data_IF_820014831250
#
_entry.id   IF_820014831250
#
_cell.length_a   1.000
_cell.length_b   1.000
_cell.length_c   1.000
_cell.angle_alpha   90.00
_cell.angle_beta   90.00
_cell.angle_gamma   90.00
#
_symmetry.space_group_name_H-M   'P 1'
#
loop_
_entity.id
_entity.type
_entity.pdbx_description
1 polymer ?
#
# COMPACT_ATOMS: atom_id res chain seq x y z
N UNK A 1 -18.03 68.05 -4.73
CA UNK A 1 -17.36 66.93 -3.77
C UNK A 1 -17.91 65.87 -3.66
N UNK A 2 -18.22 64.51 -5.03
CA UNK A 2 -19.24 63.69 -4.47
C UNK A 2 -18.61 61.77 -5.52
N UNK A 3 -17.19 62.85 -5.80
CA UNK A 3 -16.51 61.65 -6.66
C UNK A 3 -15.81 60.51 -5.67
N UNK A 4 -14.89 61.07 -4.88
CA UNK A 4 -14.16 59.81 -4.05
C UNK A 4 -15.15 58.56 -3.35
N UNK A 5 -15.85 59.29 -2.79
CA UNK A 5 -17.13 57.87 -2.27
C UNK A 5 -17.70 56.98 -2.98
N UNK A 6 -17.89 57.25 -4.24
CA UNK A 6 -18.64 56.29 -5.37
C UNK A 6 -17.37 55.02 -5.85
N UNK A 7 -16.25 55.79 -6.13
CA UNK A 7 -15.36 54.76 -6.42
C UNK A 7 -14.19 53.67 -5.91
N UNK A 8 -14.62 54.00 -4.07
CA UNK A 8 -14.53 53.08 -2.75
C UNK A 8 -15.84 52.41 -2.74
N UNK A 9 -16.70 52.71 -3.02
CA UNK A 9 -18.42 51.67 -3.03
C UNK A 9 -17.99 50.61 -4.37
N UNK A 10 -17.53 51.35 -5.47
CA UNK A 10 -17.07 50.44 -6.34
C UNK A 10 -16.34 49.78 -6.41
N UNK A 11 -15.32 49.69 -5.94
CA UNK A 11 -13.86 48.95 -5.29
C UNK A 11 -14.21 47.60 -4.17
N UNK A 12 -15.26 47.96 -3.21
CA UNK A 12 -15.50 47.22 -2.31
C UNK A 12 -16.64 46.24 -2.91
N UNK A 13 -17.48 46.66 -3.85
CA UNK A 13 -18.47 45.76 -4.22
C UNK A 13 -17.85 44.79 -5.24
N UNK A 14 -16.75 45.38 -6.07
CA UNK A 14 -16.00 44.49 -7.37
C UNK A 14 -15.21 43.11 -5.71
N UNK A 15 -14.21 43.69 -5.03
CA UNK A 15 -13.92 42.70 -4.21
C UNK A 15 -14.60 41.85 -3.68
N UNK A 16 -15.53 42.54 -2.91
CA UNK A 16 -16.76 41.12 -2.28
C UNK A 16 -17.43 40.61 -3.26
N UNK A 17 -17.60 40.82 -5.08
CA UNK A 17 -18.16 39.64 -5.64
C UNK A 17 -16.80 38.74 -6.10
N UNK A 18 -16.22 39.33 -6.54
CA UNK A 18 -14.64 38.53 -6.32
C UNK A 18 -14.32 37.50 -5.60
N UNK A 19 -14.58 37.98 -4.60
CA UNK A 19 -14.09 36.61 -3.39
C UNK A 19 -15.00 35.74 -2.68
N UNK A 20 -16.39 36.13 -2.84
CA UNK A 20 -17.55 35.03 -3.18
C UNK A 20 -17.40 34.34 -4.11
N UNK A 21 -17.13 34.87 -5.52
CA UNK A 21 -17.34 33.85 -6.60
C UNK A 21 -16.27 32.93 -7.10
N UNK A 22 -15.07 33.50 -6.01
CA UNK A 22 -13.68 32.29 -5.90
C UNK A 22 -13.56 31.30 -4.81
N UNK A 23 -15.10 31.72 -3.92
CA UNK A 23 -14.80 30.42 -3.00
C UNK A 23 -16.15 29.79 -3.73
N UNK A 24 -17.12 30.09 -3.74
CA UNK A 24 -17.92 29.62 -4.90
C UNK A 24 -17.29 28.16 -5.87
N UNK A 25 -16.50 28.92 -6.72
CA UNK A 25 -15.47 28.25 -7.35
C UNK A 25 -14.81 26.78 -6.99
N UNK A 26 -14.17 27.34 -6.07
CA UNK A 26 -13.29 26.23 -5.18
C UNK A 26 -14.83 25.35 -4.27
N UNK A 27 -15.18 25.53 -3.91
CA UNK A 27 -16.65 24.90 -3.59
C UNK A 27 -17.08 23.77 -4.01
N UNK A 28 -17.50 24.23 -4.95
CA UNK A 28 -17.65 23.32 -6.81
C UNK A 28 -16.45 21.97 -6.85
N UNK A 29 -15.61 22.81 -7.25
CA UNK A 29 -14.15 22.01 -7.41
C UNK A 29 -14.04 20.66 -6.56
N UNK A 30 -14.26 21.53 -5.11
CA UNK A 30 -14.17 20.68 -3.93
C UNK A 30 -14.92 19.60 -3.93
N UNK A 31 -16.62 19.97 -3.87
CA UNK A 31 -17.78 19.00 -3.71
C UNK A 31 -17.29 18.02 -5.34
N UNK A 32 -17.07 18.60 -6.92
CA UNK A 32 -16.63 17.59 -7.35
C UNK A 32 -15.72 16.62 -7.41
N UNK A 33 -14.36 17.06 -6.60
CA UNK A 33 -13.51 15.80 -6.27
C UNK A 33 -14.01 15.09 -5.21
N UNK A 34 -14.72 15.31 -4.08
CA UNK A 34 -15.05 14.73 -3.48
C UNK A 34 -16.39 13.52 -3.57
N UNK A 35 -17.31 14.34 -4.86
CA UNK A 35 -18.58 14.06 -4.75
C UNK A 35 -18.36 12.85 -5.95
N UNK A 36 -17.08 12.87 -6.51
CA UNK A 36 -16.80 11.66 -7.89
C UNK A 36 -16.52 10.42 -6.74
N UNK A 37 -15.71 10.87 -5.52
CA UNK A 37 -15.52 9.57 -4.60
C UNK A 37 -17.06 8.51 -4.18
N UNK A 38 -18.19 9.33 -4.43
CA UNK A 38 -19.48 8.68 -4.71
C UNK A 38 -19.61 8.01 -5.78
N UNK A 39 -18.77 7.72 -6.43
CA UNK A 39 -19.48 7.16 -7.84
C UNK A 39 -19.00 6.08 -8.02
N UNK A 40 -20.58 5.28 -8.39
CA UNK A 40 -20.66 3.97 -8.97
C UNK A 40 -20.23 2.50 -8.18
N UNK A 41 -18.45 2.82 -7.35
CA UNK A 41 -18.17 1.80 -6.67
C UNK A 41 -18.61 1.63 -4.78
N UNK A 42 -18.79 2.78 -4.68
CA UNK A 42 -19.49 2.98 -3.21
C UNK A 42 -18.18 2.42 -2.34
N UNK A 43 -16.87 1.96 -2.23
CA UNK A 43 -16.29 1.52 -1.46
C UNK A 43 -15.56 2.58 -0.21
N UNK A 44 -14.89 2.16 0.47
CA UNK A 44 -14.35 2.98 1.56
C UNK A 44 -12.88 2.79 2.18
N UNK A 45 -12.70 2.02 1.44
CA UNK A 45 -10.86 1.30 1.68
C UNK A 45 -10.39 0.90 0.45
N UNK A 46 -9.46 0.31 0.44
CA UNK A 46 -8.59 -0.81 -0.53
C UNK A 46 -7.57 -1.40 -0.04
N UNK A 47 -7.90 -2.71 -0.20
CA UNK A 47 -6.64 -3.43 0.14
C UNK A 47 -6.24 -4.30 -0.53
N UNK A 48 -4.86 -4.57 -0.80
CA UNK A 48 -3.63 -5.35 -1.33
C UNK A 48 -3.31 -6.88 -0.92
N UNK A 49 -3.17 -7.66 -1.71
CA UNK A 49 -2.93 -9.27 -1.30
C UNK A 49 -1.83 -9.83 -2.54
N UNK A 50 -0.85 -9.42 -2.11
CA UNK A 50 0.48 -9.86 -3.58
C UNK A 50 1.05 -10.80 -2.62
N UNK A 51 1.41 -11.92 -3.70
CA UNK A 51 1.73 -13.63 -3.32
C UNK A 51 3.14 -13.86 -4.52
N UNK A 52 4.13 -13.84 -3.76
CA UNK A 52 4.85 -14.52 -4.70
C UNK A 52 5.00 -15.77 -4.28
N UNK A 53 4.46 -16.72 -5.10
CA UNK A 53 4.81 -18.41 -4.93
C UNK A 53 5.87 -19.06 -4.76
N UNK A 54 6.76 -18.55 -5.71
CA UNK A 54 8.50 -19.88 -6.43
C UNK A 54 9.39 -19.25 -5.57
N UNK A 55 10.21 -20.56 -5.43
CA UNK A 55 11.04 -20.01 -4.40
C UNK A 55 12.72 -20.16 -5.40
N UNK A 56 13.39 -19.93 -4.71
CA UNK A 56 14.88 -20.37 -5.40
C UNK A 56 15.75 -19.15 -6.04
N UNK A 57 16.72 -18.88 -6.44
CA UNK A 57 17.24 -18.26 -7.29
C UNK A 57 16.75 -17.78 -9.03
N UNK A 58 16.86 -19.27 -9.68
CA UNK A 58 16.16 -18.80 -10.76
C UNK A 58 15.28 -18.74 -11.17
N UNK A 59 13.99 -18.06 -9.93
CA UNK A 59 13.00 -17.44 -9.56
C UNK A 59 12.39 -16.21 -8.95
N UNK A 60 13.88 -15.37 -9.40
CA UNK A 60 14.08 -14.07 -9.09
C UNK A 60 12.79 -13.15 -9.38
N UNK A 61 12.94 -13.38 -10.56
CA UNK A 61 11.46 -12.43 -10.85
C UNK A 61 9.60 -12.46 -10.24
N UNK A 62 9.77 -13.50 -9.78
CA UNK A 62 8.49 -13.32 -9.11
C UNK A 62 8.67 -12.61 -8.18
N UNK A 63 9.00 -12.39 -7.33
CA UNK A 63 9.98 -11.95 -6.18
C UNK A 63 9.22 -10.21 -6.76
N UNK A 64 10.67 -10.15 -7.27
CA UNK A 64 10.30 -8.77 -8.23
C UNK A 64 9.26 -8.24 -8.45
N UNK A 65 8.29 -9.17 -9.63
CA UNK A 65 6.73 -9.29 -9.84
C UNK A 65 5.95 -8.31 -8.72
N UNK A 66 5.54 -9.84 -7.74
CA UNK A 66 5.27 -8.91 -6.49
C UNK A 66 5.87 -7.59 -5.56
N UNK A 67 7.02 -7.19 -5.49
CA UNK A 67 7.57 -5.82 -5.27
C UNK A 67 6.94 -4.99 -6.16
N UNK A 68 7.23 -5.08 -7.36
CA UNK A 68 6.47 -3.72 -8.39
C UNK A 68 5.27 -3.57 -8.57
N UNK A 69 4.64 -4.77 -7.93
CA UNK A 69 2.77 -4.47 -7.58
C UNK A 69 2.93 -4.04 -6.18
N UNK A 70 3.48 -4.05 -5.26
CA UNK A 70 3.76 -3.80 -3.88
C UNK A 70 3.85 -2.29 -3.91
N UNK A 71 5.18 -1.54 -4.62
CA UNK A 71 5.31 0.01 -5.15
C UNK A 71 4.62 0.35 -5.54
N UNK A 72 3.85 0.06 -6.73
CA UNK A 72 2.67 0.11 -7.39
C UNK A 72 1.61 0.96 -6.38
N UNK A 73 0.63 0.15 -5.68
CA UNK A 73 0.01 -0.10 -4.46
C UNK A 73 0.34 1.40 -3.48
N UNK A 74 1.41 1.46 -3.14
CA UNK A 74 1.91 1.94 -2.21
C UNK A 74 2.40 3.39 -2.63
N UNK A 75 2.78 3.27 -4.09
CA UNK A 75 2.53 5.08 -5.10
C UNK A 75 1.41 5.31 -4.87
N UNK A 76 0.05 4.59 -5.28
CA UNK A 76 -1.15 5.17 -5.53
C UNK A 76 -1.69 4.95 -4.45
N UNK A 77 -1.44 5.13 -3.18
CA UNK A 77 -1.73 5.91 -1.73
C UNK A 77 -2.34 4.74 -0.56
N UNK A 78 -2.27 3.06 -1.27
CA UNK A 78 -2.53 2.13 -0.29
C UNK A 78 -1.83 2.07 0.78
N UNK A 79 -1.60 2.04 2.24
CA UNK A 79 -1.08 2.29 2.88
C UNK A 79 -0.68 0.67 3.61
N UNK A 80 0.57 0.24 4.42
CA UNK A 80 1.29 -0.70 4.81
C UNK A 80 0.15 -1.63 5.25
N UNK A 81 -0.80 -0.80 5.94
CA UNK A 81 -1.01 -2.13 6.88
C UNK A 81 -3.06 -2.36 6.38
N UNK A 82 -3.24 -1.93 5.10
CA UNK A 82 -3.91 -2.49 4.39
C UNK A 82 -3.38 -3.50 2.85
N UNK A 83 -2.16 -3.87 3.23
CA UNK A 83 -1.36 -4.35 2.07
C UNK A 83 -0.45 -5.83 2.69
N UNK A 84 -1.45 -6.94 2.27
CA UNK A 84 -0.65 -8.26 2.67
C UNK A 84 0.55 -8.52 1.84
N UNK A 85 1.90 -8.98 1.87
CA UNK A 85 2.47 -9.21 1.29
C UNK A 85 3.26 -10.48 1.21
N UNK A 86 3.62 -11.29 0.85
CA UNK A 86 3.73 -12.89 0.62
C UNK A 86 4.87 -13.26 -0.38
N UNK A 87 6.33 -13.33 0.20
CA UNK A 87 7.53 -13.63 -0.80
C UNK A 87 7.88 -15.17 -0.11
N UNK A 88 7.74 -16.17 -0.74
CA UNK A 88 8.07 -17.28 -0.52
C UNK A 88 9.80 -17.65 -0.74
N UNK A 89 10.59 -16.36 -0.93
CA UNK A 89 11.81 -16.76 -0.69
C UNK A 89 12.26 -15.44 -0.50
N UNK A 90 14.06 -15.01 -0.14
CA UNK A 90 14.29 -13.40 0.22
C UNK A 90 15.71 -13.47 -1.11
N UNK A 91 15.15 -13.50 -2.14
CA UNK A 91 16.60 -13.26 -3.32
C UNK A 91 17.41 -11.97 -3.00
N UNK A 92 16.62 -11.11 -1.98
CA UNK A 92 17.38 -9.77 -1.71
C UNK A 92 18.94 -9.86 -0.77
N UNK A 93 18.38 -11.04 0.26
CA UNK A 93 19.69 -11.79 1.08
C UNK A 93 20.53 -12.87 0.72
N UNK A 94 19.97 -13.43 -1.01
CA UNK A 94 20.50 -14.61 -1.36
C UNK A 94 21.96 -14.66 -1.48
N UNK A 95 22.98 -15.54 -1.01
CA UNK A 95 24.62 -15.55 -1.15
C UNK A 95 24.91 -15.27 -3.07
N UNK A 96 23.76 -15.54 -4.16
CA UNK A 96 24.22 -15.63 -5.45
C UNK A 96 23.70 -13.57 -6.04
N UNK A 97 23.15 -12.92 -5.14
CA UNK A 97 22.47 -11.94 -5.44
C UNK A 97 23.96 -10.89 -4.97
N UNK A 98 24.63 -10.34 -6.27
CA UNK A 98 25.45 -9.41 -6.64
C UNK A 98 25.47 -7.94 -5.63
N UNK A 99 23.92 -7.46 -5.40
CA UNK A 99 23.36 -6.46 -4.76
C UNK A 99 22.74 -6.76 -3.48
N UNK A 100 23.52 -7.09 -2.65
CA UNK A 100 22.99 -7.61 -0.97
C UNK A 100 21.93 -6.27 -0.36
N UNK A 101 20.65 -7.16 -0.38
CA UNK A 101 19.75 -6.13 0.22
C UNK A 101 18.72 -5.41 -0.57
N UNK A 102 18.90 -5.76 -1.83
CA UNK A 102 18.67 -4.93 -3.17
C UNK A 102 17.49 -6.42 -3.87
N UNK A 103 16.31 -5.45 -4.52
CA UNK A 103 15.66 -6.67 -6.05
C UNK A 103 15.38 -5.33 -6.92
N UNK A 104 15.99 -6.10 -8.12
CA UNK A 104 15.87 -5.19 -9.42
C UNK A 104 14.99 -5.79 -10.60
N UNK A 105 13.79 -5.04 -11.28
CA UNK A 105 13.09 -5.39 -12.57
C UNK A 105 13.56 -5.08 -13.65
N UNK A 106 14.60 -4.73 -13.72
CA UNK A 106 15.94 -4.04 -14.94
C UNK A 106 16.70 -4.15 -14.35
N UNK A 107 17.61 -4.19 -15.89
CA UNK A 107 19.00 -4.41 -16.23
C UNK A 107 19.91 -3.17 -15.90
N UNK A 108 18.81 -1.63 -16.05
CA UNK A 108 19.54 -0.59 -15.89
C UNK A 108 19.89 -0.29 -13.85
N UNK A 109 18.85 -1.23 -13.00
CA UNK A 109 18.94 -1.21 -12.04
C UNK A 109 18.44 0.05 -11.26
N UNK A 110 17.61 0.73 -12.14
CA UNK A 110 17.13 2.29 -12.00
C UNK A 110 16.65 2.37 -10.72
N UNK A 111 15.57 1.33 -10.12
CA UNK A 111 14.88 1.48 -9.22
C UNK A 111 15.08 -0.46 -7.75
N UNK A 112 15.30 0.65 -6.65
CA UNK A 112 15.60 -0.76 -5.89
C UNK A 112 14.15 -0.94 -5.84
N UNK A 113 13.37 -2.41 -5.50
CA UNK A 113 12.40 -2.33 -5.47
C UNK A 113 11.99 -3.25 -4.16
N UNK A 114 13.09 -3.71 -3.30
CA UNK A 114 13.42 -3.90 -1.65
C UNK A 114 13.36 -2.72 -1.16
N UNK A 115 14.37 -2.34 -0.84
CA UNK A 115 14.86 -0.78 0.00
C UNK A 115 14.24 -1.29 1.24
N UNK A 116 14.13 -0.04 2.12
CA UNK A 116 14.08 0.39 3.58
C UNK A 116 12.00 0.39 3.59
N UNK A 117 11.71 0.54 2.48
CA UNK A 117 9.94 0.75 2.47
C UNK A 117 9.33 -0.37 2.21
N UNK A 118 9.71 -1.65 2.62
CA UNK A 118 8.95 -2.65 2.06
C UNK A 118 8.51 -3.45 3.69
N UNK A 119 7.42 -3.82 3.68
CA UNK A 119 6.72 -4.49 4.66
C UNK A 119 6.27 -6.11 4.40
N UNK A 120 7.27 -6.97 4.81
CA UNK A 120 6.67 -8.48 4.54
C UNK A 120 6.49 -9.27 5.47
N UNK A 121 4.59 -9.81 4.99
CA UNK A 121 4.04 -10.57 6.14
C UNK A 121 3.98 -12.23 6.53
N UNK A 122 4.23 -11.66 5.07
CA UNK A 122 4.72 -13.82 5.54
C UNK A 122 5.75 -14.15 4.32
N UNK A 123 6.59 -14.54 5.35
CA UNK A 123 8.28 -14.70 4.50
C UNK A 123 8.23 -16.04 4.71
N UNK A 124 9.39 -16.59 3.22
CA UNK A 124 9.86 -17.65 3.38
C UNK A 124 8.38 -19.06 3.49
N UNK A 125 8.69 -19.97 4.95
CA UNK A 125 8.03 -21.23 5.38
C UNK A 125 6.77 -20.77 5.34
N UNK A 126 6.37 -19.33 5.83
CA UNK A 126 4.96 -18.60 6.20
C UNK A 126 4.33 -18.54 4.86
N UNK A 127 4.81 -19.01 3.60
CA UNK A 127 3.99 -18.62 2.01
C UNK A 127 3.54 -19.90 1.91
N UNK A 128 2.39 -20.63 3.44
CA UNK A 128 1.43 -21.53 2.17
C UNK A 128 0.18 -21.25 1.62
N UNK A 129 -0.57 -22.33 0.92
CA UNK A 129 -1.60 -22.41 0.84
C UNK A 129 -3.20 -22.20 1.74
N UNK A 130 -2.40 -23.17 3.09
CA UNK A 130 -3.31 -22.45 4.03
C UNK A 130 -3.01 -21.63 4.72
N UNK A 131 -1.79 -20.99 4.96
CA UNK A 131 -1.93 -19.54 5.13
C UNK A 131 -2.81 -18.61 4.54
N UNK A 132 -2.34 -18.54 2.76
CA UNK A 132 -3.03 -17.99 2.08
C UNK A 132 -4.95 -17.93 2.06
N UNK A 133 -4.92 -19.13 2.14
CA UNK A 133 -6.63 -19.11 2.25
C UNK A 133 -7.27 -18.47 3.68
N UNK A 134 -6.10 -18.90 4.53
CA UNK A 134 -7.17 -18.53 5.82
C UNK A 134 -6.90 -16.38 5.84
N UNK A 135 -5.94 -16.08 5.49
CA UNK A 135 -5.81 -14.92 5.41
C UNK A 135 -7.47 -14.14 4.49
N UNK A 136 -7.87 -14.76 3.45
CA UNK A 136 -8.72 -14.36 2.47
C UNK A 136 -10.20 -14.79 3.23
N UNK A 137 -9.85 -15.85 3.86
CA UNK A 137 -11.36 -16.26 5.07
C UNK A 137 -11.41 -15.68 6.14
N UNK A 138 -10.42 -14.97 6.65
CA UNK A 138 -9.99 -14.20 7.58
C UNK A 138 -10.03 -15.10 8.58
N UNK A 139 -10.15 -16.60 8.75
CA UNK A 139 -9.80 -17.85 9.65
C UNK A 139 -8.43 -17.75 10.29
N UNK A 140 -8.23 -16.74 11.38
CA UNK A 140 -7.05 -17.07 12.32
C UNK A 140 -7.40 -17.21 13.90
N UNK A 141 -6.09 -17.13 14.43
CA UNK A 141 -6.64 -17.32 15.79
C UNK A 141 -6.40 -15.69 16.39
N UNK A 142 -6.82 -15.41 17.22
CA UNK A 142 -7.19 -14.28 18.11
C UNK A 142 -5.17 -13.85 18.40
N UNK A 143 -4.68 -14.35 18.43
CA UNK A 143 -3.15 -13.96 18.99
C UNK A 143 -1.78 -13.47 17.43
N UNK A 144 -2.83 -13.80 16.27
CA UNK A 144 -1.99 -13.63 14.73
C UNK A 144 -2.18 -12.14 14.75
N UNK A 145 -0.90 -11.34 14.62
CA UNK A 145 -0.90 -9.94 14.42
C UNK A 145 -1.45 -9.49 13.64
N UNK A 146 -2.15 -8.04 13.83
CA UNK A 146 -2.82 -7.55 12.79
C UNK A 146 -2.63 -6.50 11.53
N UNK A 147 -1.11 -6.35 11.13
CA UNK A 147 -0.08 -6.67 10.01
C UNK A 147 -0.74 -7.79 9.29
N UNK A 148 -0.79 -9.00 10.06
CA UNK A 148 -1.13 -10.43 8.90
C UNK A 148 -2.47 -10.59 8.49
N UNK A 149 -3.50 -9.95 9.25
CA UNK A 149 -4.43 -9.84 8.51
C UNK A 149 -5.34 -9.12 8.00
N UNK A 150 -6.24 -9.74 6.81
CA UNK A 150 -7.03 -9.06 5.65
C UNK A 150 -8.33 -8.58 6.32
N UNK A 151 -8.35 -7.67 6.95
CA UNK A 151 -9.12 -6.67 7.70
C UNK A 151 -10.51 -6.09 6.90
N UNK A 152 -11.16 -6.81 5.74
CA UNK A 152 -11.80 -6.26 5.25
C UNK A 152 -13.43 -6.42 5.54
N UNK A 153 -14.55 -5.68 4.84
CA UNK A 153 -15.62 -5.60 4.96
C UNK A 153 -16.62 -5.49 3.50
N UNK A 154 -17.90 -5.44 3.63
CA UNK A 154 -18.80 -4.99 2.53
C UNK A 154 -18.85 -3.82 1.79
N UNK A 155 -17.50 -2.95 1.83
CA UNK A 155 -17.17 -1.84 1.66
C UNK A 155 -15.70 -1.51 1.35
N UNK A 156 -15.08 -2.79 1.35
CA UNK A 156 -13.70 -2.93 0.87
C UNK A 156 -13.04 -3.34 -0.58
N UNK A 157 -12.80 -2.46 -1.74
CA UNK A 157 -12.54 -3.42 -2.89
C UNK A 157 -10.71 -4.06 -2.40
N UNK A 158 -10.93 -5.27 -3.02
CA UNK A 158 -9.65 -5.91 -2.67
C UNK A 158 -9.03 -6.46 -4.40
N UNK A 159 -7.49 -5.68 -4.50
CA UNK A 159 -6.63 -6.46 -5.18
C UNK A 159 -6.02 -7.26 -4.63
N UNK A 160 -6.17 -8.62 -5.98
CA UNK A 160 -5.79 -10.06 -5.10
C UNK A 160 -4.65 -10.16 -6.34
N UNK A 161 -2.97 -10.16 -6.47
CA UNK A 161 -2.09 -10.51 -7.30
C UNK A 161 -1.10 -11.56 -6.54
N UNK A 162 -1.11 -12.46 -7.62
CA UNK A 162 -0.52 -13.83 -7.63
C UNK A 162 0.26 -13.77 -8.68
N UNK A 163 1.93 -15.01 -7.97
CA UNK A 163 2.75 -14.89 -9.59
C UNK A 163 3.51 -16.07 -9.02
N UNK A 164 4.02 -17.08 -10.51
CA UNK A 164 4.88 -18.35 -9.80
C UNK A 164 4.50 -19.26 -11.09
N UNK A 165 4.87 -20.27 -10.68
CA UNK A 165 4.52 -21.26 -11.73
C UNK A 165 3.34 -22.44 -11.32
N UNK A 166 2.64 -22.09 -12.55
CA UNK A 166 1.22 -23.16 -12.66
C UNK A 166 1.24 -23.89 -13.36
N UNK A 167 0.17 -23.95 -13.82
CA UNK A 167 -0.87 -24.84 -14.56
C UNK A 167 -2.25 -25.17 -14.78
N UNK A 168 -2.88 -25.95 -16.08
CA UNK A 168 -3.95 -25.45 -15.63
C UNK A 168 -5.12 -26.28 -14.61
N UNK A 169 -5.23 -24.67 -14.27
CA UNK A 169 -6.18 -24.67 -12.87
C UNK A 169 -5.60 -25.00 -11.02
N UNK A 170 -4.20 -24.62 -11.58
CA UNK A 170 -3.46 -24.64 -10.15
C UNK A 170 -2.49 -23.60 -10.63
N UNK A 171 -1.64 -23.29 -9.27
CA UNK A 171 -0.62 -22.84 -9.10
C UNK A 171 0.40 -23.07 -8.22
N UNK A 172 1.48 -23.05 -8.20
CA UNK A 172 2.55 -23.71 -7.00
C UNK A 172 2.65 -23.03 -5.83
N UNK A 173 2.62 -23.28 -4.84
CA UNK A 173 3.36 -22.76 -3.85
C UNK A 173 4.77 -23.36 -3.22
N UNK A 174 5.80 -22.86 -3.12
CA UNK A 174 7.18 -23.07 -2.36
C UNK A 174 7.83 -24.51 -2.89
N UNK A 175 7.76 -24.87 -4.39
CA UNK A 175 7.82 -26.36 -5.12
C UNK A 175 7.36 -27.08 -4.37
N UNK A 176 6.28 -27.72 -3.70
CA UNK A 176 6.21 -28.70 -2.57
C UNK A 176 4.49 -28.60 -2.47
N UNK A 177 3.57 -27.63 -2.83
CA UNK A 177 1.98 -27.06 -2.57
C UNK A 177 1.50 -26.70 -3.76
N UNK A 178 0.69 -27.09 -4.15
CA UNK A 178 -0.51 -26.67 -5.21
C UNK A 178 -1.86 -26.04 -4.60
N UNK A 179 -1.94 -24.64 -4.92
CA UNK A 179 -3.44 -24.39 -4.62
C UNK A 179 -4.27 -24.72 -6.19
N UNK A 180 -5.41 -24.82 -6.32
CA UNK A 180 -6.06 -25.20 -7.27
C UNK A 180 -6.90 -23.84 -7.68
N UNK A 181 -7.37 -23.99 -8.44
CA UNK A 181 -8.59 -22.74 -9.18
C UNK A 181 -10.09 -22.58 -8.07
N UNK A 182 -10.07 -23.86 -7.94
CA UNK A 182 -11.36 -24.33 -7.01
C UNK A 182 -10.96 -23.57 -5.51
N UNK A 183 -9.93 -23.81 -4.95
CA UNK A 183 -9.56 -23.49 -3.70
C UNK A 183 -9.82 -21.76 -3.52
N UNK A 184 -9.74 -21.22 -4.32
CA UNK A 184 -9.43 -19.71 -4.48
C UNK A 184 -10.56 -19.36 -4.96
N UNK A 185 -11.91 -20.34 -5.95
CA UNK A 185 -13.08 -19.53 -5.33
C UNK A 185 -14.19 -20.36 -4.28
N UNK A 186 -13.49 -21.11 -3.70
CA UNK A 186 -14.21 -21.71 -2.39
C UNK A 186 -14.15 -20.58 -1.58
N UNK A 187 -13.01 -20.15 -1.54
CA UNK A 187 -12.04 -18.89 -0.86
C UNK A 187 -13.20 -17.66 -0.45
N UNK A 188 -13.19 -16.94 -2.05
CA UNK A 188 -13.75 -16.26 -2.53
C UNK A 188 -15.31 -16.08 -2.00
N UNK A 189 -16.06 -17.17 -2.14
CA UNK A 189 -17.34 -17.59 -1.99
C UNK A 189 -17.33 -17.41 -0.20
N UNK A 190 -16.68 -17.83 0.18
CA UNK A 190 -16.67 -17.40 1.84
C UNK A 190 -16.55 -16.22 2.39
N UNK A 191 -15.69 -15.46 1.58
CA UNK A 191 -15.64 -14.56 1.79
C UNK A 191 -16.53 -13.20 1.38
N UNK A 192 -17.79 -13.54 0.44
CA UNK A 192 -18.67 -13.16 -0.15
C UNK A 192 -20.19 -13.45 0.91
N UNK A 193 -20.54 -14.69 1.43
CA UNK A 193 -21.25 -14.84 2.45
C UNK A 193 -21.23 -14.36 4.14
N UNK A 194 -19.83 -14.01 4.12
CA UNK A 194 -18.87 -13.32 5.04
C UNK A 194 -18.82 -11.72 4.77
N UNK A 195 -19.66 -11.27 3.98
CA UNK A 195 -19.30 -9.56 3.75
C UNK A 195 -18.41 -8.92 3.66
N UNK A 196 -16.63 -10.16 3.46
CA UNK A 196 -15.82 -9.29 3.07
C UNK A 196 -15.13 -8.59 2.51
N UNK A 197 -16.22 -8.15 1.23
CA UNK A 197 -15.47 -7.58 -0.13
C UNK A 197 -16.84 -6.69 -0.32
N UNK A 198 -16.24 -5.55 -0.85
CA UNK A 198 -17.70 -4.98 -1.82
C UNK A 198 -17.33 -5.43 -3.37
N UNK A 199 -16.21 -5.93 -3.78
CA UNK A 199 -15.35 -5.73 -5.25
C UNK A 199 -13.89 -6.33 -5.54
N UNK A 200 -13.59 -7.34 -5.87
CA UNK A 200 -12.65 -7.91 -6.12
C UNK A 200 -11.70 -8.06 -7.14
N UNK A 201 -10.69 -7.42 -7.64
CA UNK A 201 -9.83 -7.41 -8.61
C UNK A 201 -8.87 -8.49 -8.42
N UNK A 202 -8.84 -9.66 -9.05
CA UNK A 202 -7.65 -11.17 -9.36
C UNK A 202 -7.22 -10.60 -10.59
N UNK A 203 -5.32 -10.67 -10.57
CA UNK A 203 -4.94 -10.80 -11.33
C UNK A 203 -3.68 -11.84 -10.94
N UNK A 204 -2.98 -12.74 -12.12
CA UNK A 204 -2.13 -13.87 -11.60
C UNK A 204 -1.39 -13.88 -13.25
N UNK A 205 0.13 -13.67 -12.74
CA UNK A 205 0.71 -14.02 -13.90
C UNK A 205 1.80 -15.45 -13.49
N UNK A 206 1.36 -16.27 -14.71
CA UNK A 206 2.03 -17.95 -14.42
C UNK A 206 1.58 -18.59 -15.63
N UNK A 207 1.95 -19.88 -16.52
CA UNK A 207 1.41 -20.90 -17.02
C UNK A 207 0.14 -21.12 -16.85
N UNK A 208 -0.44 -20.58 -17.86
CA UNK A 208 -2.25 -21.16 -18.02
C UNK A 208 -3.20 -20.34 -17.24
N UNK A 209 -2.80 -19.08 -16.78
CA UNK A 209 -3.27 -18.05 -15.85
C UNK A 209 -4.51 -18.02 -16.16
N UNK A 210 -5.31 -17.93 -17.12
CA UNK A 210 -6.60 -17.77 -17.52
C UNK A 210 -7.33 -19.12 -16.85
N UNK A 211 -7.04 -20.04 -16.74
CA UNK A 211 -7.82 -21.54 -15.98
C UNK A 211 -8.07 -20.92 -14.47
N UNK A 212 -6.86 -20.34 -14.17
CA UNK A 212 -6.93 -20.64 -12.66
C UNK A 212 -8.32 -19.57 -12.25
N UNK A 213 -8.81 -18.58 -12.89
CA UNK A 213 -10.35 -17.71 -12.43
C UNK A 213 -11.78 -18.25 -13.28
N UNK A 214 -11.46 -19.90 -13.79
CA UNK A 214 -12.59 -20.32 -14.94
C UNK A 214 -13.52 -20.98 -13.78
N UNK A 215 -12.92 -21.06 -12.69
CA UNK A 215 -14.07 -21.88 -11.33
C UNK A 215 -14.65 -20.94 -10.66
N UNK A 216 -14.28 -19.46 -10.60
CA UNK A 216 -14.96 -18.11 -9.80
C UNK A 216 -16.21 -18.41 -10.26
N UNK A 217 -17.41 -18.07 -9.31
CA UNK A 217 -18.47 -18.53 -9.18
C UNK A 217 -19.56 -16.83 -8.36
N UNK A 218 -18.56 -16.34 -7.53
CA UNK A 218 -18.90 -15.39 -6.35
C UNK A 218 -19.07 -14.21 -7.46
N UNK A 219 -20.68 -13.22 -6.70
CA UNK A 219 -20.56 -12.01 -7.68
C UNK A 219 -19.58 -10.74 -7.12
N UNK A 220 -19.26 -9.70 -8.36
CA UNK A 220 -18.55 -8.82 -8.10
C UNK A 220 -17.05 -8.99 -7.81
N UNK A 221 -16.37 -9.78 -9.04
CA UNK A 221 -15.13 -10.22 -9.30
C UNK A 221 -14.80 -10.28 -10.45
N UNK A 222 -13.94 -9.33 -10.74
CA UNK A 222 -12.87 -8.68 -12.19
C UNK A 222 -11.88 -9.97 -11.90
N UNK A 223 -11.41 -10.54 -13.20
CA UNK A 223 -10.54 -11.05 -13.18
C UNK A 223 -9.69 -11.46 -14.17
N UNK A 224 -8.26 -11.32 -14.41
CA UNK A 224 -7.00 -11.26 -15.63
C UNK A 224 -6.24 -11.75 -15.46
N UNK A 225 -5.44 -12.62 -16.16
CA UNK A 225 -4.41 -13.56 -16.25
C UNK A 225 -3.35 -13.25 -17.42
N UNK A 226 -2.15 -14.31 -17.21
CA UNK A 226 -0.96 -13.72 -18.06
C UNK A 226 -1.28 -14.72 -19.56
N UNK A 227 -1.67 -15.51 -19.76
CA UNK A 227 -1.73 -17.01 -20.31
C UNK A 227 -2.66 -17.54 -20.67
N UNK A 228 -2.96 -18.23 -21.57
CA UNK A 228 -4.40 -19.16 -22.02
C UNK A 228 -4.16 -20.63 -22.13
N UNK A 229 -4.85 -21.49 -21.88
CA UNK A 229 -4.93 -23.11 -21.40
C UNK A 229 -3.86 -23.43 -22.66
N UNK A 230 -2.87 -24.24 -22.29
CA UNK A 230 -2.36 -25.24 -23.19
C UNK A 230 -0.88 -23.50 -23.43
N UNK A 231 -1.04 -22.76 -22.92
CA UNK A 231 0.15 -21.51 -23.21
C UNK A 231 0.98 -21.42 -22.42
N UNK A 232 2.53 -21.55 -22.32
CA UNK A 232 3.30 -20.71 -21.08
C UNK A 232 2.97 -19.31 -20.76
N UNK A 233 3.39 -18.73 -19.78
CA UNK A 233 3.96 -17.52 -19.43
C UNK A 233 5.53 -17.61 -19.66
N UNK A 234 6.01 -15.88 -20.25
CA UNK A 234 7.48 -15.75 -20.06
C UNK A 234 8.25 -14.61 -19.23
N UNK A 235 9.00 -15.09 -19.10
CA UNK A 235 9.88 -13.80 -18.41
C UNK A 235 10.87 -12.89 -19.72
N UNK A 236 10.38 -11.77 -18.68
CA UNK A 236 11.25 -10.65 -19.49
C UNK A 236 12.53 -10.11 -19.13
N UNK A 237 13.64 -9.40 -19.76
CA UNK A 237 14.96 -8.91 -19.63
C UNK A 237 15.74 -10.00 -18.29
N UNK A 238 16.84 -10.58 -19.19
CA UNK A 238 18.14 -10.72 -18.61
C UNK A 238 18.78 -9.77 -18.02
N UNK A 239 19.68 -9.95 -16.39
CA UNK A 239 20.33 -9.50 -16.13
C UNK A 239 21.78 -9.94 -16.28
N UNK A 240 23.28 -9.90 -16.69
CA UNK A 240 24.09 -10.51 -16.39
C UNK A 240 24.55 -10.85 -15.24
N UNK A 241 24.20 -9.65 -14.36
CA UNK A 241 25.02 -9.18 -12.76
C UNK A 241 24.54 -10.25 -11.99
N UNK A 242 22.99 -10.63 -12.09
CA UNK A 242 22.36 -11.17 -11.30
C UNK A 242 22.74 -12.47 -11.91
N UNK A 243 22.22 -12.81 -13.02
CA UNK A 243 22.15 -14.20 -14.18
C UNK A 243 20.95 -15.16 -14.37
N UNK A 244 20.10 -14.26 -14.34
CA UNK A 244 18.55 -14.80 -14.08
C UNK A 244 17.77 -13.81 -14.90
N UNK A 245 16.67 -14.00 -14.94
CA UNK A 245 15.92 -13.18 -15.89
C UNK A 245 15.12 -12.21 -14.75
N UNK A 246 14.50 -11.29 -14.55
CA UNK A 246 14.34 -10.28 -13.78
C UNK A 246 13.23 -10.14 -13.18
N UNK A 247 12.55 -10.18 -14.14
CA UNK A 247 10.48 -9.81 -14.31
C UNK A 247 10.42 -10.64 -15.15
N UNK A 248 8.76 -11.05 -15.22
CA UNK A 248 7.87 -11.75 -16.25
C UNK A 248 7.12 -10.36 -16.98
N UNK A 249 6.99 -10.99 -18.34
CA UNK A 249 7.05 -9.98 -19.48
C UNK A 249 5.24 -9.30 -19.62
N UNK A 250 4.41 -10.13 -18.94
CA UNK A 250 3.14 -10.02 -18.53
C UNK A 250 3.07 -8.39 -17.58
N UNK A 251 3.78 -9.10 -16.47
CA UNK A 251 4.18 -7.94 -14.97
C UNK A 251 4.79 -6.83 -16.16
N UNK A 252 5.71 -7.15 -16.58
CA UNK A 252 6.44 -5.66 -17.02
C UNK A 252 5.73 -4.93 -18.10
N UNK A 253 5.04 -5.13 -18.65
CA UNK A 253 4.19 -4.38 -19.70
C UNK A 253 2.81 -3.62 -18.58
N UNK A 254 2.52 -4.39 -17.61
CA UNK A 254 1.39 -4.08 -16.43
C UNK A 254 2.20 -2.70 -16.16
N UNK A 255 3.24 -3.20 -15.17
CA UNK A 255 4.04 -1.80 -14.27
C UNK A 255 4.17 -1.02 -15.17
N UNK A 256 4.97 -1.20 -16.41
CA UNK A 256 5.10 -0.09 -17.33
C UNK A 256 3.69 1.07 -18.04
N UNK A 257 2.94 0.11 -18.26
CA UNK A 257 1.61 1.11 -18.36
C UNK A 257 1.19 1.79 -16.79
N UNK A 258 1.40 1.30 -15.60
CA UNK A 258 1.05 1.88 -14.21
C UNK A 258 2.20 3.03 -14.16
N UNK A 259 2.96 3.04 -14.13
CA UNK A 259 3.96 4.36 -14.33
C UNK A 259 3.12 5.23 -14.23
N UNK A 260 2.30 5.74 -15.60
CA UNK A 260 1.86 6.69 -16.25
C UNK A 260 0.74 7.20 -15.02
N UNK A 261 0.06 6.53 -14.48
CA UNK A 261 -1.16 6.17 -13.60
C UNK A 261 -0.54 6.98 -11.98
N UNK A 262 -1.47 8.38 -11.75
CA UNK A 262 -1.41 8.98 -10.44
C UNK A 262 -2.74 8.58 -9.75
N UNK A 263 -2.97 9.02 -8.42
CA UNK A 263 -3.59 8.93 -7.17
C UNK A 263 -5.15 9.47 -7.85
N UNK A 264 -4.78 10.44 -9.15
CA UNK A 264 -6.26 11.26 -9.65
C UNK A 264 -6.50 10.66 -10.98
N UNK A 265 -5.81 9.94 -11.39
CA UNK A 265 -6.45 9.50 -12.56
C UNK A 265 -7.91 8.91 -12.57
N UNK A 266 -8.50 9.16 -14.12
CA UNK A 266 -9.60 8.09 -14.56
C UNK A 266 -9.07 7.07 -15.82
N UNK A 267 -8.26 6.72 -15.62
CA UNK A 267 -8.07 5.12 -16.48
C UNK A 267 -8.84 4.59 -16.08
N UNK A 268 -9.40 3.84 -16.63
CA UNK A 268 -10.89 2.88 -16.34
C UNK A 268 -9.62 1.15 -16.71
N UNK A 269 -10.44 0.13 -16.43
CA UNK A 269 -10.10 -1.34 -16.01
C UNK A 269 -10.41 -1.72 -17.72
N UNK A 270 -10.92 -0.93 -18.81
CA UNK A 270 -10.89 -1.24 -20.10
C UNK A 270 -9.68 -0.63 -20.81
N UNK A 271 -9.60 0.69 -20.29
CA UNK A 271 -7.91 1.01 -21.01
C UNK A 271 -6.79 0.05 -20.22
N UNK A 272 -6.64 -0.79 -19.20
CA UNK A 272 -5.76 -1.44 -18.83
C UNK A 272 -5.83 -2.57 -19.64
N UNK A 273 -6.56 -3.26 -20.11
CA UNK A 273 -7.21 -4.42 -20.43
C UNK A 273 -6.56 -4.58 -22.11
N UNK A 274 -6.73 -2.81 -22.86
CA UNK A 274 -6.67 -2.47 -23.98
C UNK A 274 -5.36 -2.17 -24.30
N UNK A 275 -4.71 -2.39 -23.25
CA UNK A 275 -2.84 -2.03 -23.44
C UNK A 275 -2.01 -3.60 -23.12
N UNK A 276 -2.78 -4.26 -23.42
CA UNK A 276 -2.13 -5.58 -23.38
C UNK A 276 -2.33 -6.06 -24.89
N UNK A 277 -0.65 -6.44 -25.29
CA UNK A 277 -0.47 -6.63 -26.79
C UNK A 277 0.33 -7.89 -26.81
N UNK A 278 -0.10 -9.10 -26.93
CA UNK A 278 0.30 -10.53 -26.78
C UNK A 278 1.65 -10.86 -27.68
N UNK A 279 1.79 -9.45 -28.59
CA UNK A 279 3.29 -9.55 -29.53
C UNK A 279 4.15 -9.81 -28.45
N UNK A 280 4.05 -8.80 -27.62
CA UNK A 280 4.98 -8.00 -26.96
C UNK A 280 5.30 -8.84 -25.35
N UNK A 281 4.05 -9.25 -25.20
CA UNK A 281 4.34 -10.03 -23.78
C UNK A 281 4.46 -11.91 -24.03
N UNK A 282 4.48 -12.25 -25.66
CA UNK A 282 4.73 -13.34 -25.97
C UNK A 282 3.66 -14.47 -25.43
N UNK A 283 2.71 -14.05 -24.59
CA UNK A 283 1.06 -14.68 -24.30
C UNK A 283 0.17 -14.37 -24.45
N UNK A 284 -1.27 -14.43 -24.35
CA UNK A 284 -2.46 -14.34 -24.27
C UNK A 284 -2.94 -14.08 -23.01
N UNK A 285 -2.83 -12.54 -22.80
CA UNK A 285 -3.82 -12.08 -21.85
C UNK A 285 -5.32 -12.57 -21.61
N UNK A 286 -6.09 -13.01 -20.56
CA UNK A 286 -7.42 -13.35 -20.46
C UNK A 286 -8.03 -12.19 -19.99
N UNK A 287 -9.34 -11.90 -20.13
CA UNK A 287 -9.88 -10.96 -18.59
C UNK A 287 -11.11 -11.79 -19.15
N UNK A 288 -12.23 -11.93 -17.30
CA UNK A 288 -13.27 -12.33 -17.35
C UNK A 288 -14.28 -11.38 -16.35
N UNK A 289 -15.23 -11.01 -16.80
CA UNK A 289 -16.01 -9.76 -16.82
C UNK A 289 -17.12 -9.97 -15.97
N UNK A 290 -17.73 -11.35 -16.53
CA UNK A 290 -19.17 -11.49 -16.24
C UNK A 290 -19.47 -11.88 -14.83
N UNK A 291 -19.18 -11.95 -14.03
CA UNK A 291 -19.10 -11.90 -12.47
C UNK A 291 -18.82 -10.39 -12.05
N UNK A 292 -18.41 -9.49 -12.91
CA UNK A 292 -18.36 -8.35 -12.41
C UNK A 292 -19.49 -7.12 -12.99
N UNK A 293 -20.30 -6.38 -12.03
CA UNK A 293 -21.39 -5.55 -11.91
C UNK A 293 -21.25 -4.34 -12.91
N UNK A 294 -19.70 -3.57 -12.98
CA UNK A 294 -19.86 -2.74 -13.40
C UNK A 294 -19.17 -2.68 -15.06
N UNK A 295 -19.37 -2.01 -15.78
CA UNK A 295 -19.14 -1.74 -17.31
C UNK A 295 -17.43 -1.35 -16.61
N UNK A 296 -16.85 -1.89 -17.96
CA UNK A 296 -14.97 -1.88 -17.69
C UNK A 296 -15.00 -0.24 -18.12
N UNK A 297 -15.45 0.66 -18.64
CA UNK A 297 -15.44 1.70 -18.73
C UNK A 297 -15.78 2.97 -17.62
N UNK A 298 -16.35 2.43 -16.64
CA UNK A 298 -16.55 2.88 -15.85
C UNK A 298 -15.81 2.66 -14.16
N UNK A 299 -14.90 1.53 -14.21
CA UNK A 299 -14.36 1.14 -13.16
C UNK A 299 -13.06 1.23 -13.45
N UNK A 300 -12.48 2.11 -12.49
CA UNK A 300 -11.34 2.94 -12.54
C UNK A 300 -10.04 2.11 -12.10
N UNK A 301 -9.04 2.28 -12.44
CA UNK A 301 -7.93 1.46 -11.72
C UNK A 301 -7.70 1.75 -10.28
N UNK A 302 -8.00 3.21 -9.87
CA UNK A 302 -7.96 3.58 -8.73
C UNK A 302 -8.90 3.24 -7.57
N UNK A 303 -10.18 2.58 -8.17
CA UNK A 303 -11.11 1.44 -6.99
C UNK A 303 -10.47 0.53 -6.71
N UNK A 304 -9.12 0.04 -7.47
CA UNK A 304 -8.72 -1.56 -7.06
C UNK A 304 -7.54 -0.24 -6.53
N UNK A 305 -6.75 -0.12 -6.78
CA UNK A 305 -4.74 0.29 -6.57
C UNK A 305 -4.73 1.58 -5.89
N UNK A 306 -5.68 2.63 -5.62
CA UNK A 306 -5.57 3.46 -5.41
C UNK A 306 -5.96 3.73 -3.81
N UNK A 307 -5.43 4.64 -2.80
CA UNK A 307 -5.79 4.86 -1.62
C UNK A 307 -6.99 5.51 -1.49
N UNK A 308 -7.85 4.89 -0.51
CA UNK A 308 -9.39 5.92 -0.73
C UNK A 308 -8.83 7.02 1.15
N UNK A 309 -8.92 7.99 1.11
CA UNK A 309 -8.55 9.29 1.36
C UNK A 309 -10.15 10.01 1.90
N UNK A 310 -10.96 9.67 2.86
CA UNK A 310 -12.14 10.37 3.70
C UNK A 310 -11.76 11.59 4.13
N UNK A 311 -11.79 12.99 3.76
CA UNK A 311 -12.04 14.22 4.46
C UNK A 311 -13.46 14.47 4.98
N UNK A 312 -13.23 14.23 6.46
CA UNK A 312 -14.30 14.62 7.01
C UNK A 312 -14.24 16.25 6.80
N UNK A 313 -15.60 17.06 6.37
CA UNK A 313 -15.47 18.62 6.20
C UNK A 313 -16.75 18.63 7.12
N UNK A 314 -16.07 19.29 8.33
CA UNK A 314 -16.58 19.78 9.77
C UNK A 314 -17.31 21.04 9.07
N UNK A 315 -18.64 21.30 9.01
CA UNK A 315 -19.53 22.30 8.92
C UNK A 315 -18.22 24.18 9.73
N UNK A 316 -18.31 24.76 9.34
CA UNK A 316 -17.94 26.04 9.98
C UNK A 316 -18.60 25.91 11.15
N UNK A 317 -17.93 25.85 12.15
CA UNK A 317 -18.46 26.16 13.78
C UNK A 317 -19.17 27.27 13.59
N UNK A 318 -20.61 27.77 13.02
CA UNK A 318 -21.39 28.84 13.13
C UNK A 318 -21.79 28.43 14.43
N UNK A 319 -21.80 29.42 15.67
CA UNK A 319 -21.71 29.89 17.08
C UNK A 319 -22.10 29.14 17.78
N UNK A 320 -21.31 28.75 18.88
CA UNK A 320 -21.66 28.63 20.02
C UNK A 320 -21.23 30.51 20.64
N UNK A 321 -22.68 31.08 21.83
CA UNK A 321 -22.14 32.70 22.06
C UNK A 321 -21.88 31.92 22.97
N UNK A 322 -20.18 32.06 23.29
CA UNK A 322 -19.88 31.69 25.08
C UNK A 322 -18.55 31.88 25.07
N UNK A 323 -17.28 31.47 24.14
CA UNK A 323 -15.91 32.03 24.04
C UNK A 323 -15.46 32.97 23.31
N UNK A 324 -15.37 34.30 24.71
CA UNK A 324 -14.58 35.50 23.96
C UNK A 324 -12.92 35.18 23.70
N UNK A 325 -12.48 35.15 22.51
CA UNK A 325 -11.13 34.61 22.25
C UNK A 325 -10.64 36.43 22.75
N UNK A 326 -9.32 36.25 23.44
CA UNK A 326 -8.30 36.91 24.36
C UNK A 326 -8.06 38.35 22.40
N UNK A 327 -8.59 39.46 23.13
CA UNK A 327 -8.09 40.43 22.30
C UNK A 327 -6.79 40.97 22.18
N UNK A 328 -5.78 40.27 21.07
CA UNK A 328 -4.77 40.55 20.87
C UNK A 328 -4.82 42.14 20.18
N UNK A 329 -4.06 42.95 21.05
CA UNK A 329 -4.54 44.61 20.97
C UNK A 329 -3.46 44.65 19.85
N UNK A 330 -3.02 44.81 18.36
CA UNK A 330 -2.10 45.76 17.47
C UNK A 330 -0.68 46.40 18.22
N UNK A 331 0.14 46.20 18.65
CA UNK A 331 1.42 47.32 19.18
C UNK A 331 2.63 46.27 19.70
N UNK A 332 2.52 45.16 19.45
CA UNK A 332 3.97 44.58 19.90
C UNK A 332 4.50 43.64 18.95
N UNK A 333 5.33 44.47 18.42
CA UNK A 333 6.24 44.36 17.20
C UNK A 333 7.64 44.63 17.61
N UNK A 334 8.92 44.36 18.13
CA UNK A 334 10.12 43.60 17.37
C UNK A 334 10.68 43.20 18.48
N UNK A 335 11.95 42.08 17.43
CA UNK A 335 13.23 41.73 18.27
C UNK A 335 13.82 40.68 18.79
N UNK A 336 14.37 39.80 18.40
CA UNK A 336 15.47 39.78 17.35
C UNK A 336 16.05 38.28 16.71
N UNK A 337 16.26 37.71 15.76
CA UNK A 337 16.75 36.80 15.23
C UNK A 337 18.42 36.86 15.55
N UNK A 338 18.73 35.81 16.51
CA UNK A 338 20.02 35.84 16.54
C UNK A 338 20.67 34.26 17.02
N UNK A 339 20.49 33.33 15.87
CA UNK A 339 21.57 32.05 16.39
C UNK A 339 23.08 32.91 16.35
N UNK A 340 24.26 32.23 16.97
CA UNK A 340 24.97 32.87 16.37
C UNK A 340 26.22 31.04 16.32
N UNK A 341 26.53 31.30 15.38
CA UNK A 341 27.87 30.13 15.11
C UNK A 341 29.08 30.57 15.65
N UNK A 342 30.13 29.73 15.89
CA UNK A 342 31.70 30.26 15.38
C UNK A 342 32.17 28.51 15.97
N UNK A 343 32.66 27.85 15.09
CA UNK A 343 34.06 26.93 15.06
C UNK A 343 34.68 26.50 16.22
N UNK A 344 35.25 25.77 16.59
CA UNK A 344 36.71 25.03 16.45
C UNK A 344 37.79 25.07 17.38
N UNK A 345 38.44 23.93 17.86
CA UNK A 345 39.45 23.85 18.04
C UNK A 345 39.97 22.12 18.05
N UNK A 346 41.08 21.73 17.51
CA UNK A 346 41.63 20.81 18.02
C UNK A 346 42.37 20.34 19.35
N UNK A 347 42.56 18.95 19.57
CA UNK A 347 44.01 18.05 18.75
C UNK A 347 44.06 17.00 19.82
N UNK A 348 44.50 15.78 19.15
CA UNK A 348 45.10 14.78 19.07
C UNK A 348 44.72 13.14 20.14
N UNK A 349 45.09 12.24 18.97
CA UNK A 349 45.21 10.95 19.65
C UNK A 349 46.17 10.66 20.83
N UNK A 350 46.16 9.58 20.90
CA UNK A 350 47.04 8.47 20.98
C UNK A 350 46.13 6.68 20.88
N UNK A 351 46.83 6.05 20.41
CA UNK A 351 46.90 4.42 19.84
C UNK A 351 47.17 4.07 21.12
N UNK A 352 46.50 2.78 21.66
CA UNK A 352 47.19 1.43 22.01
C UNK A 352 45.96 0.25 21.84
N UNK A 353 46.28 -0.96 21.52
CA UNK A 353 45.93 -1.79 21.46
C UNK A 353 45.70 -2.81 23.17
N UNK A 354 44.13 -3.68 22.89
CA UNK A 354 44.10 -5.06 23.10
C UNK A 354 43.58 -5.12 24.19
N UNK A 355 42.26 -5.83 24.56
CA UNK A 355 42.18 -7.07 24.78
C UNK A 355 40.07 -7.36 24.51
N UNK A 356 40.48 -8.90 24.80
CA UNK A 356 39.34 -9.89 24.33
C UNK A 356 38.29 -9.01 25.40
N UNK A 357 36.85 -9.30 25.58
CA UNK A 357 35.82 -9.87 26.49
C UNK A 357 35.06 -10.92 26.31
N UNK A 358 35.24 -11.84 27.14
CA UNK A 358 34.54 -12.62 27.04
C UNK A 358 33.58 -13.10 27.25
N UNK A 359 31.89 -13.78 26.76
CA UNK A 359 30.58 -13.94 26.94
C UNK A 359 30.50 -14.19 28.43
N UNK A 360 30.16 -13.41 29.49
CA UNK A 360 29.31 -13.85 30.47
C UNK A 360 27.53 -13.79 30.40
N UNK A 361 27.15 -15.33 30.47
CA UNK A 361 25.62 -15.83 30.66
C UNK A 361 25.24 -15.08 31.88
N UNK A 362 24.24 -14.65 31.85
CA UNK A 362 24.06 -14.02 32.94
C UNK A 362 22.60 -14.88 33.24
N UNK A 363 22.25 -15.95 34.27
CA UNK A 363 21.28 -16.78 34.79
C UNK A 363 19.58 -15.71 35.21
N UNK A 364 18.72 -17.13 34.74
CA UNK A 364 17.37 -16.68 35.31
C UNK A 364 17.13 -16.53 36.74
N UNK A 365 16.96 -15.56 37.72
CA UNK A 365 15.69 -15.79 38.44
C UNK A 365 15.17 -14.73 39.59
N UNK A 366 14.35 -13.84 39.07
CA UNK A 366 13.87 -12.62 39.80
C UNK A 366 12.38 -12.73 39.91
N UNK A 367 11.91 -12.72 41.26
CA UNK A 367 10.49 -13.46 41.59
C UNK A 367 9.42 -12.11 41.32
N UNK A 368 8.26 -12.20 41.17
CA UNK A 368 7.36 -11.08 40.26
C UNK A 368 6.52 -10.20 41.19
N UNK A 369 7.44 -10.21 42.51
CA UNK A 369 5.99 -9.33 43.62
C UNK A 369 6.81 -8.02 43.72
N UNK A 370 8.19 -7.39 43.30
CA UNK A 370 8.70 -6.06 42.95
C UNK A 370 7.94 -5.28 42.14
N UNK A 371 7.29 -5.08 41.01
CA UNK A 371 6.97 -4.21 40.12
C UNK A 371 5.32 -3.74 40.43
N UNK A 372 5.09 -3.66 41.03
CA UNK A 372 3.65 -3.38 41.93
C UNK A 372 3.43 -2.11 42.77
N UNK A 373 4.94 -1.34 42.90
CA UNK A 373 4.96 -0.69 43.84
C UNK A 373 5.88 0.87 43.68
N UNK A 374 6.50 0.65 42.92
CA UNK A 374 6.83 1.80 41.65
C UNK A 374 6.56 2.95 41.30
N UNK A 375 4.86 2.60 40.39
CA UNK A 375 4.28 3.40 39.91
C UNK A 375 3.60 4.47 40.50
N UNK A 376 3.19 4.23 41.65
CA UNK A 376 1.93 5.25 42.39
C UNK A 376 2.77 6.19 43.24
N UNK A 377 3.92 6.18 43.55
CA UNK A 377 5.07 6.78 44.28
C UNK A 377 5.13 7.69 43.31
N UNK A 378 5.76 7.70 42.04
CA UNK A 378 5.71 8.80 41.26
C UNK A 378 4.57 9.61 40.64
N UNK A 379 3.77 9.18 40.94
CA UNK A 379 2.05 9.96 40.94
C UNK A 379 2.17 10.39 41.99
N UNK A 380 1.89 9.91 43.26
CA UNK A 380 2.21 10.76 44.36
C UNK A 380 2.47 11.78 44.51
N UNK A 381 3.65 12.39 43.72
CA UNK A 381 4.96 13.25 44.09
C UNK A 381 4.92 14.29 43.05
N UNK A 382 4.22 13.98 41.71
CA UNK A 382 3.93 14.80 40.94
C UNK A 382 2.35 15.54 41.70
N UNK A 383 1.02 15.28 41.69
CA UNK A 383 -0.32 15.70 42.26
C UNK A 383 0.39 16.38 43.60
N UNK A 384 1.64 15.86 44.41
CA UNK A 384 1.61 17.11 45.52
C UNK A 384 2.65 18.30 45.28
N UNK A 385 3.38 18.18 44.01
CA UNK A 385 4.21 19.42 43.09
C UNK A 385 3.17 20.54 42.66
N UNK A 386 1.94 19.76 42.22
CA UNK A 386 0.86 21.27 41.67
C UNK A 386 -0.04 21.76 42.37
N UNK A 387 0.13 21.21 43.59
CA UNK A 387 -0.47 21.78 44.99
C UNK A 387 -0.58 22.72 45.52
N UNK A 388 1.48 22.46 45.32
CA UNK A 388 1.97 23.63 45.74
C UNK A 388 2.31 24.98 45.05
N UNK A 389 2.24 25.09 44.06
CA UNK A 389 2.13 26.08 42.87
C UNK A 389 0.87 27.21 42.48
N UNK A 390 -0.30 26.73 43.34
CA UNK A 390 -1.46 27.80 43.19
C UNK A 390 -1.49 28.54 44.67
#
# INVERSE_FOLDING_TARGET
MLFPTYLSFLCLTSWILTTVATNASQDGKVREFFGRHDGTSGHTNNWAVLVCASRYWFNYRHMANALGMYRTVKRLGIPDSNIILMLADDVACNTRNKFPGSVYANSGRNLDLYGDNIEVDYRGYEVTVENFIRVLTGRMDASVPRSKRLLTDDRSNIFVYMTGHGGNEFLKFQDNEEISAFDIADAFEQMWQKKRYNEIFFMIDTCQANTMYSQFYSPNILATGSSEIGENSYSYENDNDIGVAVIDSYTHYILQFMEGINKTSQTTMHDLFASYDPSKIHSHPGVRADLFHRTLDKALITDFFGGVSQAEIFPPEDAYPGMQSPSVKPGDTMIDSRIPSTNGSQLSSPTTQGRMFTTLEMDSSWPISLRKWGSMTLVGMLVAWVSLKS
#
